data_IF_083752511086
#
_entry.id   IF_083752511086
#
_cell.length_a   1.000
_cell.length_b   1.000
_cell.length_c   1.000
_cell.angle_alpha   90.00
_cell.angle_beta   90.00
_cell.angle_gamma   90.00
#
_symmetry.space_group_name_H-M   'P 1'
#
loop_
_entity.id
_entity.type
_entity.pdbx_description
1 polymer ?
#
# COMPACT_ATOMS: atom_id res chain seq x y z
N UNK A 1 3.46 14.79 13.43
CA UNK A 1 4.49 14.20 12.87
C UNK A 1 5.91 15.11 13.24
N UNK A 2 6.87 14.11 13.36
CA UNK A 2 8.24 14.85 13.67
C UNK A 2 8.93 15.38 12.87
N UNK A 3 10.01 16.04 12.99
CA UNK A 3 10.63 17.06 12.29
C UNK A 3 11.61 16.31 11.24
N UNK A 4 12.04 15.30 11.13
CA UNK A 4 12.01 13.94 10.86
C UNK A 4 11.72 13.60 9.92
N UNK A 5 10.24 13.13 10.02
CA UNK A 5 9.80 12.64 8.61
C UNK A 5 8.88 13.69 7.64
N UNK A 6 8.92 15.04 8.17
CA UNK A 6 8.84 16.16 7.31
C UNK A 6 10.18 16.13 6.47
N UNK A 7 11.16 16.41 7.12
CA UNK A 7 12.27 16.17 6.02
C UNK A 7 12.71 14.93 4.92
N UNK A 8 12.27 13.94 5.11
CA UNK A 8 12.10 12.28 4.75
C UNK A 8 11.31 12.76 3.56
N UNK A 9 10.00 13.81 3.60
CA UNK A 9 8.52 13.84 2.43
C UNK A 9 9.71 14.53 1.60
N UNK A 10 10.44 15.30 2.06
CA UNK A 10 11.19 16.67 0.61
C UNK A 10 12.29 15.37 0.00
N UNK A 11 12.45 14.59 0.32
CA UNK A 11 13.65 13.50 -0.20
C UNK A 11 12.88 12.48 -1.66
N UNK A 12 11.68 12.55 -2.07
CA UNK A 12 10.69 11.96 -2.70
C UNK A 12 10.25 13.16 -3.45
N UNK A 13 10.02 11.94 -4.99
CA UNK A 13 9.84 12.99 -5.57
C UNK A 13 7.99 13.10 -5.73
N UNK A 14 7.55 14.46 -5.97
CA UNK A 14 6.05 14.60 -5.59
C UNK A 14 4.76 13.93 -6.15
N UNK A 15 4.97 12.33 -5.89
CA UNK A 15 3.57 11.65 -6.53
C UNK A 15 2.94 11.47 -5.44
N UNK A 16 2.97 12.42 -4.40
CA UNK A 16 2.27 12.68 -2.85
C UNK A 16 1.82 13.87 -2.97
N UNK A 17 1.87 14.72 -3.59
CA UNK A 17 0.97 16.16 -3.97
C UNK A 17 -0.71 15.61 -4.05
N UNK A 18 -1.59 15.68 -3.72
CA UNK A 18 -3.07 15.68 -3.51
C UNK A 18 -3.69 16.89 -4.53
N UNK A 19 -4.11 16.22 -5.72
CA UNK A 19 -4.46 16.74 -6.48
C UNK A 19 -5.92 17.88 -6.41
N UNK A 20 -6.20 18.90 -6.25
CA UNK A 20 -7.37 19.97 -5.99
C UNK A 20 -8.48 19.62 -6.49
N UNK A 21 -8.74 18.03 -6.37
CA UNK A 21 -10.47 18.12 -6.92
C UNK A 21 -11.15 17.15 -5.46
N UNK A 22 -12.58 17.54 -6.06
CA UNK A 22 -13.64 16.59 -4.96
C UNK A 22 -13.40 15.33 -4.57
N UNK A 23 -13.02 14.98 -3.76
CA UNK A 23 -12.58 13.54 -3.67
C UNK A 23 -14.03 12.70 -3.00
N UNK A 24 -13.76 11.59 -3.43
CA UNK A 24 -15.04 10.53 -2.42
C UNK A 24 -15.10 10.73 -0.71
N UNK A 25 -15.82 10.50 -0.84
CA UNK A 25 -16.25 10.41 1.11
C UNK A 25 -15.78 9.38 1.66
N UNK A 26 -14.97 9.25 2.87
CA UNK A 26 -14.20 8.00 3.58
C UNK A 26 -15.02 6.44 3.09
N UNK A 27 -16.64 7.06 3.56
CA UNK A 27 -18.01 6.26 3.81
C UNK A 27 -17.80 5.24 2.09
N UNK A 28 -17.62 6.30 1.35
CA UNK A 28 -17.64 5.85 -0.47
C UNK A 28 -16.80 4.91 -0.52
N UNK A 29 -15.51 5.15 -0.30
CA UNK A 29 -14.08 4.63 0.11
C UNK A 29 -14.24 3.69 0.16
N UNK A 30 -14.49 3.25 1.48
CA UNK A 30 -14.38 2.07 2.34
C UNK A 30 -15.23 1.10 1.71
N UNK A 31 -16.79 1.50 1.08
CA UNK A 31 -17.56 0.69 0.63
C UNK A 31 -17.74 -0.30 -0.43
N UNK A 32 -16.66 0.99 -1.57
CA UNK A 32 -15.69 0.30 -2.79
C UNK A 32 -14.29 -0.37 -2.54
N UNK A 33 -13.65 -0.09 -1.57
CA UNK A 33 -12.83 -1.30 -1.04
C UNK A 33 -13.06 -2.63 -0.85
N UNK A 34 -14.36 -2.83 -0.02
CA UNK A 34 -14.63 -3.69 0.71
C UNK A 34 -15.39 -4.90 -0.82
N UNK A 35 -15.58 -4.01 -1.45
CA UNK A 35 -16.54 -4.59 -2.98
C UNK A 35 -15.60 -4.94 -4.04
N UNK A 36 -14.31 -4.82 -4.08
CA UNK A 36 -12.83 -4.72 -5.00
C UNK A 36 -12.91 -6.35 -4.90
N UNK A 37 -12.64 -7.34 -5.95
CA UNK A 37 -12.51 -8.49 -6.47
C UNK A 37 -11.09 -8.87 -6.61
N UNK A 38 -10.24 -9.63 -5.54
CA UNK A 38 -8.92 -9.94 -5.71
C UNK A 38 -8.68 -11.02 -6.20
N UNK A 39 -10.10 -12.02 -6.90
CA UNK A 39 -9.91 -13.52 -7.08
C UNK A 39 -8.66 -13.69 -8.04
N UNK A 40 -8.86 -13.01 -9.09
CA UNK A 40 -7.43 -13.30 -10.15
C UNK A 40 -5.89 -12.92 -9.57
N UNK A 41 -5.60 -12.15 -9.04
CA UNK A 41 -4.51 -11.89 -7.91
C UNK A 41 -4.45 -13.36 -7.12
N UNK A 42 -4.84 -13.31 -6.48
CA UNK A 42 -5.38 -14.41 -5.07
C UNK A 42 -4.84 -15.40 -6.12
N UNK A 43 -5.57 -16.16 -7.41
CA UNK A 43 -5.32 -17.03 -7.92
C UNK A 43 -3.78 -16.83 -8.69
N UNK A 44 -3.18 -15.92 -9.01
CA UNK A 44 -1.86 -15.52 -9.57
C UNK A 44 -0.69 -16.03 -8.62
N UNK A 45 -0.80 -15.59 -7.34
CA UNK A 45 -0.53 -15.35 -6.46
C UNK A 45 0.11 -17.23 -5.94
N UNK A 46 -0.97 -17.46 -5.87
CA UNK A 46 -1.17 -18.86 -5.12
C UNK A 46 -0.64 -19.42 -6.39
N UNK A 47 -0.36 -19.60 -7.39
CA UNK A 47 -0.54 -20.61 -8.47
C UNK A 47 1.46 -20.45 -9.10
N UNK A 48 2.16 -21.79 -8.73
CA UNK A 48 3.09 -21.10 -10.17
C UNK A 48 3.48 -20.67 -10.97
N UNK A 49 4.32 -19.30 -11.27
CA UNK A 49 3.84 -18.41 -11.97
C UNK A 49 5.46 -18.42 -12.57
N UNK A 50 6.31 -18.03 -13.64
CA UNK A 50 7.20 -17.87 -13.75
C UNK A 50 7.71 -16.28 -13.40
N UNK A 51 7.17 -15.24 -13.41
CA UNK A 51 7.01 -14.31 -12.64
C UNK A 51 7.08 -14.01 -11.60
N UNK A 52 6.90 -15.02 -10.55
CA UNK A 52 7.03 -14.45 -9.17
C UNK A 52 8.04 -15.42 -8.52
N UNK A 53 8.95 -14.97 -7.62
CA UNK A 53 9.87 -15.60 -6.84
C UNK A 53 9.70 -16.51 -6.18
N UNK A 54 8.19 -16.46 -5.40
CA UNK A 54 7.57 -17.11 -4.90
C UNK A 54 6.63 -17.84 -4.88
N UNK A 55 5.38 -18.64 -4.73
CA UNK A 55 4.24 -19.25 -4.70
C UNK A 55 3.85 -19.02 -3.38
N UNK A 56 2.67 -18.07 -2.96
CA UNK A 56 2.25 -17.85 -1.93
C UNK A 56 1.17 -18.88 -1.63
N UNK A 57 1.07 -19.38 0.20
CA UNK A 57 -0.14 -20.54 0.14
C UNK A 57 -1.53 -19.22 0.25
N UNK A 58 -2.35 -20.02 0.62
CA UNK A 58 -3.80 -19.59 0.14
C UNK A 58 -4.20 -18.56 1.27
N UNK A 59 -3.50 -18.68 2.36
CA UNK A 59 -3.78 -18.19 4.09
C UNK A 59 -2.65 -17.19 4.00
N UNK A 60 -1.36 -17.15 3.25
CA UNK A 60 -0.75 -15.84 3.23
C UNK A 60 -1.52 -14.66 1.95
N UNK A 61 -2.07 -15.45 1.22
CA UNK A 61 -3.35 -14.59 0.23
C UNK A 61 -4.11 -13.72 1.04
N UNK A 62 -4.59 -14.67 1.70
CA UNK A 62 -6.12 -13.76 2.36
C UNK A 62 -5.74 -12.88 3.36
N UNK A 63 -4.59 -13.27 4.34
CA UNK A 63 -3.88 -12.04 5.03
C UNK A 63 -3.60 -10.68 4.38
N UNK A 64 -2.53 -10.90 3.43
CA UNK A 64 -1.74 -9.92 2.68
C UNK A 64 -3.03 -9.49 1.81
N UNK A 65 -4.04 -9.69 1.50
CA UNK A 65 -5.29 -9.28 0.87
C UNK A 65 -5.97 -8.22 1.67
N UNK A 66 -6.41 -8.52 2.89
CA UNK A 66 -6.85 -7.87 4.11
C UNK A 66 -6.06 -6.30 4.49
N UNK A 67 -4.75 -6.78 4.73
CA UNK A 67 -3.50 -5.74 4.60
C UNK A 67 -4.06 -4.64 3.72
N UNK A 68 -3.57 -5.51 1.93
CA UNK A 68 -3.84 -4.28 1.21
C UNK A 68 -4.95 -3.38 1.23
N UNK A 69 -6.08 -3.96 1.34
CA UNK A 69 -7.36 -3.06 1.46
C UNK A 69 -7.26 -2.69 2.81
N UNK A 70 -6.50 -2.63 4.20
CA UNK A 70 -6.42 -1.57 5.24
C UNK A 70 -5.38 -0.82 4.35
N UNK A 71 -4.65 -0.84 3.76
CA UNK A 71 -3.54 0.58 2.97
C UNK A 71 -4.52 0.97 2.04
N UNK A 72 -5.20 0.53 1.08
CA UNK A 72 -5.68 1.60 0.74
C UNK A 72 -6.77 2.27 1.51
N UNK A 73 -7.57 2.17 2.40
CA UNK A 73 -7.97 2.85 3.83
C UNK A 73 -6.92 3.46 4.39
N UNK A 74 -5.76 3.34 4.70
CA UNK A 74 -4.96 3.99 5.21
C UNK A 74 -4.40 5.73 4.37
N UNK A 75 -4.15 5.04 3.00
CA UNK A 75 -4.29 6.26 2.03
C UNK A 75 -5.14 7.38 1.78
N UNK A 76 -6.54 6.45 2.02
CA UNK A 76 -7.32 7.26 1.68
C UNK A 76 -7.40 8.52 2.95
N UNK A 77 -7.34 8.06 4.04
CA UNK A 77 -7.62 8.67 5.73
C UNK A 77 -6.68 9.49 6.06
N UNK A 78 -5.50 9.29 5.53
CA UNK A 78 -4.05 9.87 5.87
C UNK A 78 -3.27 10.80 4.78
N UNK A 79 -3.65 10.62 4.08
CA UNK A 79 -2.47 10.59 3.12
C UNK A 79 -2.58 12.61 2.97
N UNK A 80 -3.96 13.08 3.08
CA UNK A 80 -3.56 14.87 3.54
C UNK A 80 -2.97 15.39 4.72
N UNK A 81 -2.53 14.26 5.53
CA UNK A 81 -1.92 14.58 6.81
C UNK A 81 -0.55 13.77 6.80
N UNK A 82 -0.69 12.83 6.16
CA UNK A 82 0.74 11.55 6.32
C UNK A 82 1.23 11.71 4.86
N UNK A 83 2.09 12.19 4.17
CA UNK A 83 2.04 12.33 2.60
C UNK A 83 2.33 10.74 2.62
N UNK A 84 3.29 10.43 2.88
CA UNK A 84 4.27 8.72 2.95
C UNK A 84 3.70 7.86 3.90
N UNK A 85 3.22 6.91 3.20
CA UNK A 85 2.68 5.58 3.68
C UNK A 85 3.32 4.58 2.97
N UNK A 86 4.33 3.83 3.86
CA UNK A 86 5.11 3.23 3.05
C UNK A 86 3.93 1.89 3.26
N UNK A 87 3.92 0.95 2.38
CA UNK A 87 3.25 -0.42 2.53
C UNK A 87 4.13 -1.52 3.38
N UNK A 88 3.97 -2.82 3.86
CA UNK A 88 4.59 -3.70 4.60
C UNK A 88 5.06 -4.34 2.73
N UNK A 89 6.04 -5.32 2.77
CA UNK A 89 6.74 -5.90 1.95
C UNK A 89 5.42 -6.66 0.92
N UNK A 90 4.54 -7.44 1.68
CA UNK A 90 4.24 -8.43 1.25
C UNK A 90 2.49 -7.99 0.64
N UNK A 91 2.53 -6.38 1.36
CA UNK A 91 1.32 -5.51 0.34
C UNK A 91 1.87 -5.07 -0.78
N UNK A 92 2.94 -4.46 -0.99
CA UNK A 92 3.57 -4.15 -1.73
C UNK A 92 3.19 -5.04 -3.10
N UNK A 93 3.69 -6.09 -2.64
CA UNK A 93 3.49 -7.35 -3.55
C UNK A 93 2.32 -7.16 -4.70
N UNK A 94 1.18 -7.32 -3.93
CA UNK A 94 -0.58 -7.09 -3.92
C UNK A 94 -0.49 -5.99 -4.63
N UNK A 95 0.27 -5.06 -4.53
CA UNK A 95 -0.14 -3.55 -5.00
C UNK A 95 0.41 -3.43 -6.44
N UNK A 96 1.34 -3.86 -6.67
CA UNK A 96 2.09 -4.23 -8.01
C UNK A 96 1.24 -4.89 -8.77
N UNK A 97 1.17 -6.53 -8.33
CA UNK A 97 -0.32 -7.04 -9.13
C UNK A 97 -1.33 -5.89 -9.19
N UNK A 98 -2.08 -5.41 -8.42
CA UNK A 98 -3.15 -4.83 -8.81
C UNK A 98 -2.86 -3.57 -9.93
N UNK A 99 -1.88 -2.42 -9.88
CA UNK A 99 -1.49 -1.89 -10.64
C UNK A 99 -1.38 -2.22 -12.04
N UNK A 100 -0.72 -3.39 -12.22
CA UNK A 100 -0.18 -4.16 -13.48
C UNK A 100 -1.53 -4.21 -14.22
N UNK A 101 -3.33 -4.69 -13.71
CA UNK A 101 -4.14 -4.32 -13.75
C UNK A 101 -4.27 -2.98 -14.32
N UNK A 102 -4.05 -2.10 -15.13
CA UNK A 102 -3.56 -0.59 -15.34
C UNK A 102 -5.48 -0.16 -15.75
N UNK A 103 -6.57 -0.99 -15.95
CA UNK A 103 -8.22 -0.58 -16.64
C UNK A 103 -8.44 -0.56 -15.18
N UNK A 104 -8.13 -1.74 -14.11
CA UNK A 104 -9.29 -1.67 -12.99
C UNK A 104 -8.63 -1.04 -11.92
N UNK A 105 -7.15 -0.70 -11.89
CA UNK A 105 -6.18 -0.18 -11.11
C UNK A 105 -6.99 1.68 -11.35
N UNK A 106 -7.17 1.43 -12.32
CA UNK A 106 -7.22 3.03 -12.53
C UNK A 106 -8.86 3.48 -12.35
N UNK A 107 -9.58 2.55 -12.48
CA UNK A 107 -11.37 2.49 -11.41
C UNK A 107 -11.42 2.73 -10.30
N UNK A 108 -10.77 1.63 -9.71
CA UNK A 108 -10.61 2.01 -8.04
C UNK A 108 -9.84 3.20 -7.70
N UNK A 109 -8.76 3.50 -7.95
CA UNK A 109 -8.24 5.01 -7.87
C UNK A 109 -9.41 5.85 -7.91
N UNK A 110 -10.09 5.85 -8.93
CA UNK A 110 -10.93 7.03 -9.43
C UNK A 110 -11.86 6.95 -8.45
N UNK A 111 -12.13 5.60 -7.87
CA UNK A 111 -13.63 5.20 -6.90
C UNK A 111 -13.24 5.82 -5.47
N UNK A 112 -11.68 5.53 -4.88
CA UNK A 112 -11.28 5.36 -3.80
C UNK A 112 -11.08 6.98 -3.65
N UNK A 113 -10.25 7.52 -4.04
CA UNK A 113 -9.11 8.49 -4.08
C UNK A 113 -9.59 9.81 -4.80
N UNK A 114 -10.46 9.35 -5.76
CA UNK A 114 -10.97 10.46 -7.00
C UNK A 114 -9.67 10.71 -8.12
N UNK A 115 -8.74 10.38 -7.79
CA UNK A 115 -7.48 10.78 -8.74
C UNK A 115 -6.35 9.48 -8.63
N UNK A 116 -5.80 9.30 -9.65
CA UNK A 116 -4.68 8.03 -9.79
C UNK A 116 -3.95 7.76 -8.78
N UNK A 117 -3.88 7.00 -7.89
CA UNK A 117 -2.96 6.61 -6.38
C UNK A 117 -1.43 6.40 -6.94
N UNK A 118 -0.59 7.43 -7.13
CA UNK A 118 0.63 7.27 -7.79
C UNK A 118 1.73 6.16 -6.81
N UNK A 119 2.43 5.23 -7.18
CA UNK A 119 3.24 4.75 -6.38
C UNK A 119 4.58 5.04 -7.16
N UNK A 120 5.49 5.07 -6.00
CA UNK A 120 6.94 5.39 -6.33
C UNK A 120 8.04 4.01 -5.59
N UNK A 121 8.52 3.24 -6.66
CA UNK A 121 8.60 1.62 -5.98
C UNK A 121 9.89 1.36 -5.82
N UNK A 122 10.55 2.51 -5.33
CA UNK A 122 12.29 3.14 -5.27
C UNK A 122 12.54 3.73 -3.91
N UNK A 123 11.79 3.84 -3.49
CA UNK A 123 11.81 4.58 -1.69
C UNK A 123 12.51 3.78 -0.96
N UNK A 124 14.25 3.74 -0.22
CA UNK A 124 14.84 2.68 0.04
C UNK A 124 15.62 2.13 -0.44
N UNK A 125 15.50 2.10 -1.81
CA UNK A 125 16.78 1.71 -2.95
C UNK A 125 18.04 2.61 -3.37
N UNK A 126 17.94 3.89 -2.44
CA UNK A 126 18.98 4.66 -3.02
C UNK A 126 20.37 4.78 -2.65
N UNK A 127 20.29 3.93 -1.70
CA UNK A 127 21.47 3.92 -0.83
C UNK A 127 20.83 3.55 0.69
N UNK A 128 21.80 3.77 1.79
CA UNK A 128 21.82 3.48 3.54
C UNK A 128 20.81 4.66 3.73
N UNK A 129 20.93 5.47 3.42
CA UNK A 129 20.01 6.65 4.12
C UNK A 129 18.98 6.96 3.50
N UNK A 130 18.60 6.76 2.39
CA UNK A 130 17.44 6.41 1.67
C UNK A 130 16.23 4.62 2.70
N UNK A 131 17.25 4.05 2.82
CA UNK A 131 16.42 2.85 3.45
C UNK A 131 16.84 3.41 4.91
N UNK A 132 17.02 3.82 5.65
CA UNK A 132 17.15 4.67 7.23
C UNK A 132 15.65 5.25 6.86
N UNK A 133 15.40 6.02 6.10
CA UNK A 133 14.15 7.07 5.71
C UNK A 133 13.05 5.91 5.63
N UNK A 134 12.91 4.79 4.77
CA UNK A 134 11.87 3.72 4.47
C UNK A 134 11.38 3.12 5.84
N UNK A 135 12.62 3.08 6.67
CA UNK A 135 12.17 2.80 8.28
C UNK A 135 11.93 3.58 9.01
N UNK A 136 12.39 4.59 9.63
CA UNK A 136 11.38 5.62 9.63
C UNK A 136 10.00 5.73 9.24
N UNK A 137 9.83 5.88 7.78
CA UNK A 137 8.40 6.53 7.59
C UNK A 137 7.23 5.01 7.27
N UNK A 138 8.29 3.71 7.62
CA UNK A 138 7.16 2.60 7.68
C UNK A 138 6.65 2.48 8.75
N UNK A 139 7.53 2.89 10.25
CA UNK A 139 7.21 3.34 11.58
C UNK A 139 6.25 3.80 11.88
N UNK A 140 6.22 5.12 10.76
CA UNK A 140 4.69 5.69 11.16
C UNK A 140 3.41 4.97 10.69
N UNK A 141 3.45 4.57 9.57
CA UNK A 141 2.67 3.12 8.90
C UNK A 141 1.67 2.64 9.88
N UNK A 142 3.07 1.76 10.91
CA UNK A 142 2.65 0.70 11.42
C UNK A 142 2.28 1.46 12.36
N UNK A 143 1.99 2.74 13.12
CA UNK A 143 1.45 3.44 14.41
C UNK A 143 0.04 3.91 13.82
N UNK A 144 0.07 4.24 12.27
CA UNK A 144 -1.65 5.08 11.89
C UNK A 144 -2.11 2.97 11.30
N UNK A 145 -1.31 2.08 11.10
CA UNK A 145 -2.24 0.76 10.90
C UNK A 145 -2.51 0.42 12.46
N UNK A 146 -1.72 0.33 13.68
CA UNK A 146 -2.31 0.08 15.15
C UNK A 146 -3.10 0.93 15.75
N UNK A 147 -3.22 2.32 15.53
CA UNK A 147 -4.52 3.48 15.58
C UNK A 147 -5.64 2.46 15.29
N UNK A 148 -5.56 2.25 13.92
CA UNK A 148 -7.07 1.72 12.97
C UNK A 148 -7.87 0.55 13.31
N UNK A 149 -6.97 -0.31 13.40
CA UNK A 149 -7.08 -1.97 13.47
C UNK A 149 -6.42 -2.74 14.82
N UNK A 150 -5.76 -2.11 15.72
CA UNK A 150 -5.53 -2.48 17.16
C UNK A 150 -4.55 -3.62 16.70
N UNK A 151 -3.63 -3.70 16.27
CA UNK A 151 -1.93 -4.49 16.50
C UNK A 151 -1.46 -3.98 14.93
N UNK A 152 -0.41 -4.54 15.11
CA UNK A 152 0.37 -4.20 14.25
C UNK A 152 0.55 -5.21 13.34
N UNK A 153 0.55 -4.70 11.46
CA UNK A 153 0.99 -5.66 10.76
C UNK A 153 2.29 -6.63 11.40
N UNK A 154 2.40 -8.05 10.57
CA UNK A 154 3.31 -9.06 10.99
C UNK A 154 3.79 -9.29 9.45
N UNK A 155 4.96 -9.29 9.22
CA UNK A 155 5.36 -10.79 8.53
C UNK A 155 4.49 -11.41 7.67
N UNK A 156 4.18 -12.07 6.98
CA UNK A 156 3.36 -13.13 6.65
C UNK A 156 4.09 -14.15 5.53
N UNK A 157 5.25 -13.96 4.88
CA UNK A 157 5.91 -14.37 4.38
C UNK A 157 7.09 -15.32 5.32
N UNK A 158 6.38 -16.52 5.14
CA UNK A 158 7.70 -17.69 5.97
C UNK A 158 9.10 -17.83 5.54
N UNK A 159 9.92 -17.91 6.49
CA UNK A 159 11.30 -17.47 6.09
C UNK A 159 11.85 -18.63 4.96
N UNK A 160 12.49 -18.49 3.95
CA UNK A 160 12.89 -19.02 2.87
C UNK A 160 13.35 -20.66 3.46
N UNK A 161 13.13 -21.63 3.51
CA UNK A 161 13.52 -23.23 3.17
C UNK A 161 15.25 -23.45 3.24
#
# INVERSE_FOLDING_TARGET
MSQTYQEIVKTLPHSMTLPHLSTPSLEDAIAHINKMDFSLIKKKITTPDPLLCRTWSIVEAEIGIQYYKNFLFLNKKYLPSHPIIPPLLEVDEIWHHHILDTRQYYIDSMAIFGYYLHHYPYFGARGDEDLQHLNIAFEESQKLYELEFGSRMISIWSPPE
#
